data_IF_457498914085
#
_entry.id   IF_457498914085
#
_cell.length_a   1.000
_cell.length_b   1.000
_cell.length_c   1.000
_cell.angle_alpha   90.00
_cell.angle_beta   90.00
_cell.angle_gamma   90.00
#
_symmetry.space_group_name_H-M   'P 1'
#
loop_
_entity.id
_entity.type
_entity.pdbx_description
1 polymer ?
#
# COMPACT_ATOMS: atom_id res chain seq x y z
N UNK A 1 6.13 1.04 21.79
CA UNK A 1 5.43 0.46 20.54
C UNK A 1 5.97 0.18 19.55
N UNK A 2 5.99 -0.88 18.68
CA UNK A 2 7.06 -1.39 17.54
C UNK A 2 5.67 -1.62 16.49
N UNK A 3 6.01 -1.17 15.27
CA UNK A 3 5.60 -0.84 14.12
C UNK A 3 6.10 -1.73 13.06
N UNK A 4 5.64 -2.52 12.09
CA UNK A 4 6.46 -2.46 11.03
C UNK A 4 6.22 -1.92 9.76
N UNK A 5 6.88 -1.06 8.78
CA UNK A 5 6.68 -0.11 7.53
C UNK A 5 7.56 -1.38 6.63
N UNK A 6 5.98 -1.60 5.55
CA UNK A 6 6.56 -2.27 4.31
C UNK A 6 5.77 -1.83 3.20
N UNK A 7 5.96 -1.99 1.60
CA UNK A 7 5.89 -1.48 0.90
C UNK A 7 6.50 -2.05 -0.27
N UNK A 8 5.74 -2.36 -1.54
CA UNK A 8 6.05 -2.54 -3.01
C UNK A 8 6.13 -3.75 -3.03
N UNK A 9 4.33 -4.18 -2.52
CA UNK A 9 4.69 -5.58 -2.66
C UNK A 9 4.44 -6.33 -3.95
N UNK A 10 4.09 -5.61 -4.84
CA UNK A 10 3.86 -5.72 -6.06
C UNK A 10 3.24 -7.33 -6.48
N UNK A 11 1.68 -7.39 -6.17
CA UNK A 11 1.47 -8.99 -6.07
C UNK A 11 0.98 -9.07 -7.05
N UNK A 12 0.86 -10.60 -8.05
CA UNK A 12 0.73 -11.33 -9.02
C UNK A 12 1.80 -10.33 -10.14
N UNK A 13 2.93 -9.68 -10.34
CA UNK A 13 4.13 -9.56 -10.61
C UNK A 13 5.16 -10.52 -10.73
N UNK A 14 5.01 -11.02 -10.13
CA UNK A 14 6.27 -12.24 -9.96
C UNK A 14 5.40 -13.32 -9.82
N UNK A 15 6.32 -14.57 -10.56
CA UNK A 15 5.51 -16.01 -10.05
C UNK A 15 5.22 -16.60 -8.65
N UNK A 16 5.93 -15.91 -7.89
CA UNK A 16 6.05 -16.24 -6.20
C UNK A 16 5.71 -14.87 -5.08
N UNK A 17 4.79 -14.22 -5.54
CA UNK A 17 4.64 -12.70 -4.66
C UNK A 17 3.74 -13.07 -3.82
N UNK A 18 3.05 -13.93 -3.66
CA UNK A 18 2.17 -14.57 -2.98
C UNK A 18 2.95 -15.52 -1.72
N UNK A 19 3.51 -16.52 -2.11
CA UNK A 19 4.25 -17.04 -1.18
C UNK A 19 5.46 -16.01 -0.62
N UNK A 20 6.24 -15.36 -1.29
CA UNK A 20 6.78 -14.13 -0.66
C UNK A 20 5.99 -12.77 0.26
N UNK A 21 5.03 -12.59 -0.30
CA UNK A 21 4.52 -12.05 0.92
C UNK A 21 4.01 -12.24 2.24
N UNK A 22 3.55 -13.88 1.87
CA UNK A 22 3.00 -14.39 3.21
C UNK A 22 4.50 -14.90 4.41
N UNK A 23 5.32 -15.27 3.59
CA UNK A 23 7.20 -15.62 4.64
C UNK A 23 7.12 -13.68 4.58
N UNK A 24 6.99 -12.99 4.34
CA UNK A 24 7.25 -11.48 4.56
C UNK A 24 6.25 -11.35 6.08
N UNK A 25 4.83 -11.33 5.83
CA UNK A 25 3.75 -11.32 6.94
C UNK A 25 4.35 -11.99 8.12
N UNK A 26 4.11 -13.20 7.89
CA UNK A 26 5.04 -14.61 9.06
C UNK A 26 6.12 -13.54 9.87
N UNK A 27 7.45 -13.20 8.90
CA UNK A 27 8.53 -12.97 9.47
C UNK A 27 8.19 -11.21 10.43
N UNK A 28 7.17 -10.18 9.68
CA UNK A 28 6.85 -8.97 10.16
C UNK A 28 6.18 -9.45 11.60
N UNK A 29 5.20 -10.55 11.68
CA UNK A 29 4.27 -11.03 12.91
C UNK A 29 5.34 -11.34 13.99
N UNK A 30 6.17 -11.82 13.39
CA UNK A 30 7.49 -12.79 14.68
C UNK A 30 7.95 -11.88 15.34
N UNK A 31 8.12 -10.25 15.00
CA UNK A 31 8.40 -9.31 15.50
C UNK A 31 7.36 -9.15 16.54
N UNK A 32 6.55 -9.29 16.98
CA UNK A 32 5.22 -8.80 17.86
C UNK A 32 5.09 -7.01 17.72
N UNK A 33 4.62 -6.86 16.58
CA UNK A 33 4.22 -5.61 16.25
C UNK A 33 2.67 -4.88 16.88
N UNK A 34 2.38 -3.89 17.29
CA UNK A 34 1.06 -3.49 17.67
C UNK A 34 0.59 -3.26 16.08
N UNK A 35 0.73 -2.63 15.15
CA UNK A 35 0.33 -2.26 14.22
C UNK A 35 1.45 -2.36 12.69
N UNK A 36 0.86 -2.58 11.62
CA UNK A 36 1.56 -2.75 10.36
C UNK A 36 1.35 -1.25 9.26
N UNK A 37 2.06 -0.85 8.68
CA UNK A 37 2.10 0.19 8.16
C UNK A 37 2.30 -0.16 6.42
N UNK A 38 1.80 -0.10 5.69
CA UNK A 38 1.98 -0.55 4.35
C UNK A 38 2.11 0.97 3.39
N UNK A 39 3.11 1.03 2.57
CA UNK A 39 3.79 2.61 2.17
C UNK A 39 2.65 2.46 0.37
N UNK A 40 2.01 1.49 0.07
CA UNK A 40 1.33 1.23 -0.96
C UNK A 40 2.60 0.15 -1.72
N UNK A 41 2.09 0.65 -3.31
CA UNK A 41 2.20 -0.17 -4.57
C UNK A 41 2.30 -1.59 -4.47
N UNK A 42 0.65 -2.10 -3.99
CA UNK A 42 0.49 -3.63 -4.08
C UNK A 42 0.44 -4.02 -5.42
N UNK A 43 0.36 -3.87 -6.97
CA UNK A 43 0.35 -4.01 -7.48
C UNK A 43 -0.27 -3.73 -8.83
N UNK A 44 -0.16 -3.84 -10.42
CA UNK A 44 -0.38 -3.67 -11.76
C UNK A 44 -1.95 -3.94 -11.64
N UNK A 45 -2.52 -4.85 -10.93
CA UNK A 45 -3.96 -5.35 -11.57
C UNK A 45 -4.99 -5.03 -10.28
N UNK A 46 -6.01 -4.89 -10.84
CA UNK A 46 -7.30 -4.59 -9.82
C UNK A 46 -7.77 -5.80 -8.86
N UNK A 47 -6.62 -7.37 -9.31
CA UNK A 47 -6.83 -8.53 -8.42
C UNK A 47 -5.53 -8.83 -7.61
N UNK A 48 -4.60 -7.96 -7.42
CA UNK A 48 -3.72 -8.06 -6.71
C UNK A 48 -4.30 -6.74 -5.58
N UNK A 49 -5.11 -5.88 -5.65
CA UNK A 49 -5.21 -4.88 -4.20
C UNK A 49 -6.62 -6.05 -4.01
N UNK A 50 -7.45 -6.80 -4.56
CA UNK A 50 -8.34 -7.71 -3.65
C UNK A 50 -7.55 -8.63 -2.98
N UNK A 51 -6.33 -9.50 -3.35
CA UNK A 51 -5.55 -10.48 -3.00
C UNK A 51 -5.11 -9.88 -1.48
N UNK A 52 -4.45 -8.51 -1.35
CA UNK A 52 -3.60 -8.02 -0.83
C UNK A 52 -5.05 -8.14 0.58
N UNK A 53 -6.04 -7.32 0.26
CA UNK A 53 -7.03 -7.36 1.77
C UNK A 53 -7.54 -8.56 1.70
N UNK A 54 -7.36 -9.90 0.95
CA UNK A 54 -7.96 -11.03 1.57
C UNK A 54 -6.81 -11.88 2.06
N UNK A 55 -4.94 -11.26 2.13
CA UNK A 55 -4.24 -12.04 3.29
C UNK A 55 -4.14 -11.00 4.01
N UNK A 56 -4.60 -9.80 4.29
CA UNK A 56 -4.14 -8.53 5.06
C UNK A 56 -5.64 -9.24 6.87
N UNK A 57 -6.66 -9.50 6.52
CA UNK A 57 -8.18 -9.37 6.72
C UNK A 57 -8.27 -10.02 8.52
N UNK A 58 -7.31 -11.30 8.12
CA UNK A 58 -7.41 -11.87 9.64
C UNK A 58 -6.22 -11.91 10.23
N UNK A 59 -5.02 -10.58 10.37
CA UNK A 59 -4.22 -10.56 10.71
C UNK A 59 -4.62 -10.03 12.02
N UNK A 60 -3.92 -10.40 13.55
CA UNK A 60 -4.09 -9.95 14.89
C UNK A 60 -3.80 -8.29 14.97
N UNK A 61 -3.45 -7.99 14.18
CA UNK A 61 -3.05 -6.21 14.55
C UNK A 61 -3.25 -5.79 13.32
N UNK A 62 -3.87 -4.21 13.42
CA UNK A 62 -4.48 -3.39 12.62
C UNK A 62 -2.92 -3.07 11.19
N UNK A 63 -3.88 -2.70 10.27
CA UNK A 63 -2.86 -2.67 8.78
C UNK A 63 -3.47 -1.66 8.02
N UNK A 64 -2.76 -0.14 8.63
CA UNK A 64 -2.85 1.18 7.64
C UNK A 64 -2.51 0.80 6.27
N UNK A 65 -2.56 1.68 5.88
CA UNK A 65 -2.08 1.95 3.90
C UNK A 65 -2.00 3.19 4.00
N UNK A 66 -1.10 3.42 2.87
CA UNK A 66 -1.87 4.47 2.01
C UNK A 66 -1.44 3.65 0.16
N UNK A 67 -1.84 4.70 -0.56
CA UNK A 67 -1.66 3.73 -2.60
C UNK A 67 -0.33 4.85 -2.61
N UNK A 68 0.30 3.37 -3.29
CA UNK A 68 1.37 4.08 -4.28
C UNK A 68 0.69 4.28 -5.95
N UNK A 69 1.15 4.35 -6.88
CA UNK A 69 0.89 4.68 -8.18
C UNK A 69 0.32 3.78 -8.94
N UNK A 70 0.80 2.38 -8.69
CA UNK A 70 0.17 1.17 -9.42
C UNK A 70 -0.89 0.65 -8.31
N UNK A 71 -1.52 1.41 -7.45
CA UNK A 71 -3.60 1.32 -7.40
C UNK A 71 -3.81 2.48 -8.49
N UNK A 72 -3.35 3.87 -8.74
CA UNK A 72 -3.88 4.09 -10.06
C UNK A 72 -3.77 3.45 -11.39
N UNK A 73 -2.55 3.35 -11.62
CA UNK A 73 -2.39 2.46 -12.86
C UNK A 73 -3.19 1.51 -12.94
N UNK A 74 -3.45 0.57 -12.00
CA UNK A 74 -4.17 -0.54 -12.07
C UNK A 74 -5.98 -0.70 -12.52
N UNK A 75 -6.09 1.03 -12.53
CA UNK A 75 -7.51 1.07 -12.29
C UNK A 75 -8.90 0.87 -11.00
N UNK A 76 -7.83 0.31 -9.86
CA UNK A 76 -8.89 0.13 -8.80
C UNK A 76 -9.33 1.36 -7.95
N UNK A 77 -8.40 2.61 -7.95
CA UNK A 77 -8.62 4.05 -7.67
C UNK A 77 -9.08 4.71 -8.46
N UNK A 78 -9.88 5.60 -8.42
CA UNK A 78 -10.41 6.29 -9.30
C UNK A 78 -9.78 7.38 -9.63
N UNK A 79 -9.16 8.42 -10.42
CA UNK A 79 -8.38 9.45 -10.51
C UNK A 79 -9.19 10.14 -9.61
N UNK A 80 -10.17 10.37 -9.16
CA UNK A 80 -10.74 12.05 -8.42
C UNK A 80 -10.32 11.25 -6.60
N UNK A 81 -9.66 10.24 -6.15
CA UNK A 81 -9.76 9.93 -5.36
C UNK A 81 -8.37 9.63 -4.85
N UNK A 82 -7.52 9.89 -6.14
CA UNK A 82 -6.12 10.28 -5.81
C UNK A 82 -5.38 11.14 -5.02
N UNK A 83 -4.64 11.24 -3.99
CA UNK A 83 -4.04 11.99 -3.43
C UNK A 83 -4.75 12.74 -1.85
N UNK A 84 -6.61 11.57 -1.93
CA UNK A 84 -7.56 11.96 -0.67
C UNK A 84 -7.36 10.81 0.28
N UNK A 85 -6.27 10.43 0.15
CA UNK A 85 -6.16 9.12 1.19
C UNK A 85 -5.69 9.81 2.48
N UNK A 86 -5.42 10.85 2.69
CA UNK A 86 -4.69 11.36 3.82
C UNK A 86 -5.25 11.42 5.44
N UNK A 87 -4.65 10.54 6.47
CA UNK A 87 -5.41 10.99 7.12
C UNK A 87 -4.15 10.47 9.12
N UNK A 88 -5.01 10.92 9.89
CA UNK A 88 -3.69 10.77 11.06
C UNK A 88 -4.92 10.15 12.23
N UNK A 89 -4.39 9.21 13.09
CA UNK A 89 -4.54 8.57 14.77
C UNK A 89 -3.35 8.49 15.38
N UNK A 90 -4.37 8.36 17.22
CA UNK A 90 -3.70 7.80 17.48
C UNK A 90 -3.29 6.98 18.15
N UNK A 91 -2.49 6.37 18.55
CA UNK A 91 -1.84 4.45 19.23
C UNK A 91 -1.25 4.53 19.94
N UNK A 92 -1.26 4.13 20.77
CA UNK A 92 -0.18 3.98 22.48
C UNK A 92 0.72 5.30 22.57
N UNK A 93 -0.31 6.10 22.31
CA UNK A 93 0.65 7.39 23.00
C UNK A 93 1.48 8.46 21.86
N UNK A 94 1.44 7.98 20.60
CA UNK A 94 1.90 7.85 19.19
C UNK A 94 1.03 8.85 18.45
N UNK A 95 1.40 10.28 18.17
CA UNK A 95 0.47 10.64 16.63
C UNK A 95 1.28 9.99 15.22
N UNK A 96 0.42 9.24 14.67
CA UNK A 96 0.67 9.05 13.12
C UNK A 96 0.19 9.99 12.31
N UNK A 97 0.56 10.50 11.16
CA UNK A 97 0.16 11.03 10.19
C UNK A 97 0.50 10.04 8.75
N UNK A 98 -0.50 9.44 7.92
CA UNK A 98 -0.26 9.26 6.30
C UNK A 98 -0.88 10.10 5.47
N UNK A 99 0.20 9.86 4.58
CA UNK A 99 -0.14 10.98 3.65
C UNK A 99 -0.22 10.15 2.39
N UNK A 100 -1.04 10.53 1.43
CA UNK A 100 -1.26 10.01 0.13
C UNK A 100 -0.56 11.07 -0.85
N UNK A 101 0.44 10.67 -0.94
CA UNK A 101 1.30 11.69 -1.91
C UNK A 101 1.51 11.42 -3.55
N UNK A 102 0.65 10.17 -4.07
CA UNK A 102 0.48 10.05 -5.48
C UNK A 102 -0.84 10.39 -5.87
N UNK A 103 -0.67 11.34 -6.97
CA UNK A 103 -1.50 12.23 -7.46
C UNK A 103 -1.67 12.13 -8.77
N UNK A 104 -2.80 11.29 -9.85
CA UNK A 104 -3.23 11.52 -10.82
C UNK A 104 -3.10 12.76 -11.78
N UNK A 105 -2.54 12.16 -12.79
CA UNK A 105 -2.36 13.54 -13.75
C UNK A 105 -2.42 12.89 -15.02
N UNK A 106 -3.26 13.31 -16.42
CA UNK A 106 -2.86 13.19 -17.67
C UNK A 106 -1.58 12.97 -17.98
N UNK A 107 -1.37 12.05 -18.65
CA UNK A 107 0.23 11.31 -18.95
C UNK A 107 0.17 12.98 -20.37
N UNK A 108 0.94 13.51 -20.11
CA UNK A 108 1.74 14.63 -21.26
C UNK A 108 3.10 13.66 -22.43
N UNK A 109 3.24 15.18 -23.25
CA UNK A 109 4.34 13.86 -24.29
C UNK A 109 5.33 14.55 -23.18
N UNK A 110 6.07 15.12 -22.28
CA UNK A 110 7.10 15.59 -21.54
C UNK A 110 6.98 14.13 -20.58
N UNK A 111 6.32 13.41 -20.17
CA UNK A 111 5.63 12.70 -18.64
C UNK A 111 5.17 11.36 -19.64
N UNK A 112 5.13 10.48 -20.29
CA UNK A 112 4.28 9.67 -21.14
C UNK A 112 3.84 9.00 -19.80
N UNK A 113 2.53 8.07 -20.21
CA UNK A 113 1.94 6.65 -19.88
C UNK A 113 3.09 6.05 -18.80
N UNK A 114 2.81 5.84 -17.08
CA UNK A 114 3.67 4.91 -16.04
C UNK A 114 4.07 6.04 -15.18
N UNK A 115 3.91 7.83 -14.87
CA UNK A 115 4.79 8.22 -13.95
C UNK A 115 4.02 8.81 -13.29
N UNK A 116 3.78 8.85 -11.88
CA UNK A 116 3.11 9.71 -11.22
C UNK A 116 3.94 10.66 -11.00
N UNK A 117 3.67 11.45 -10.09
CA UNK A 117 4.74 12.99 -9.85
C UNK A 117 4.52 13.33 -8.00
N UNK A 118 5.91 12.71 -7.76
CA UNK A 118 5.79 13.28 -6.05
C UNK A 118 5.91 14.75 -6.18
N UNK A 119 4.52 15.44 -5.30
CA UNK A 119 4.48 16.62 -5.20
C UNK A 119 5.14 16.82 -4.01
#
# INVERSE_FOLDING_TARGET
MRFVFFTDIHLLENKDSIIGFEKCLDRMLAFDPQLLINGGDLGVTTEAVTTYYGMIKELPVPVYQVNGNHEICNGSLIPEEAGQFSYSFDDHGIHFVIFDTVRYFEPTDEHPHNWYFVA
#
